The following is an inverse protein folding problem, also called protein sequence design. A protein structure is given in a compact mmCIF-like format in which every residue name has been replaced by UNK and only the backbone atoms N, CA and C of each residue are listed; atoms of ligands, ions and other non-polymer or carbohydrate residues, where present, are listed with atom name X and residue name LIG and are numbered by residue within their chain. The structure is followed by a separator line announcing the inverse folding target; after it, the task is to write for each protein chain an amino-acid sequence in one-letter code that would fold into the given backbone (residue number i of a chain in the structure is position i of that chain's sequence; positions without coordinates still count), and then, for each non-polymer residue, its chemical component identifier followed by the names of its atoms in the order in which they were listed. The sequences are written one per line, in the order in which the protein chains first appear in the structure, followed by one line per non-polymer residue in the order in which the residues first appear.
data_IF_526303164507
#
_entry.id   IF_526303164507
#
_cell.length_a   1.000
_cell.length_b   1.000
_cell.length_c   1.000
_cell.angle_alpha   90.00
_cell.angle_beta   90.00
_cell.angle_gamma   90.00
#
_symmetry.space_group_name_H-M   'P 1'
#
loop_
_entity.id
_entity.type
_entity.pdbx_description
1 polymer ?
#
# COMPACT_ATOMS: atom_id res chain seq x y z
N UNK A 1 -36.19 2.35 10.52
CA UNK A 1 -35.26 3.05 9.19
C UNK A 1 -34.17 3.59 9.85
N UNK A 2 -34.20 4.07 10.99
CA UNK A 2 -33.11 4.82 11.65
C UNK A 2 -32.08 4.09 12.23
N UNK A 3 -32.03 2.75 12.78
CA UNK A 3 -31.12 2.46 13.34
C UNK A 3 -30.39 1.87 12.10
N UNK A 4 -30.42 1.91 10.98
CA UNK A 4 -29.64 0.94 10.05
C UNK A 4 -28.69 2.24 9.46
N UNK A 5 -29.37 3.41 9.13
CA UNK A 5 -28.39 4.39 8.92
C UNK A 5 -27.17 4.67 10.04
N UNK A 6 -27.93 4.95 11.37
CA UNK A 6 -27.21 5.15 12.41
C UNK A 6 -25.93 3.75 12.54
N UNK A 7 -26.31 2.78 12.03
CA UNK A 7 -24.76 1.63 12.08
C UNK A 7 -24.08 1.99 10.91
N UNK A 8 -24.20 2.48 10.19
CA UNK A 8 -24.10 2.32 8.63
C UNK A 8 -23.29 3.65 8.90
N UNK A 9 -23.19 4.88 9.57
CA UNK A 9 -22.54 6.11 10.04
C UNK A 9 -21.50 5.45 10.84
N UNK A 10 -21.71 4.88 11.92
CA UNK A 10 -20.64 4.36 13.30
C UNK A 10 -19.79 3.46 12.26
N UNK A 11 -19.43 2.77 11.48
CA UNK A 11 -18.78 1.90 10.86
C UNK A 11 -18.19 2.39 9.20
N UNK A 12 -18.63 3.59 8.82
CA UNK A 12 -17.26 4.66 7.97
C UNK A 12 -16.96 5.47 9.30
N UNK A 13 -17.28 6.07 10.21
CA UNK A 13 -16.79 6.74 11.26
C UNK A 13 -15.54 5.72 11.97
N UNK A 14 -15.58 4.49 12.03
CA UNK A 14 -14.84 3.33 12.43
C UNK A 14 -13.40 3.47 11.22
N UNK A 15 -14.01 3.27 9.73
CA UNK A 15 -13.27 2.91 8.78
C UNK A 15 -12.05 4.50 8.94
N UNK A 16 -12.46 5.18 8.72
CA UNK A 16 -11.96 6.80 8.97
C UNK A 16 -10.79 6.70 10.11
N UNK A 17 -11.46 6.47 10.93
CA UNK A 17 -10.11 6.45 12.23
C UNK A 17 -9.53 5.55 11.51
N UNK A 18 -9.54 4.73 11.20
CA UNK A 18 -8.23 3.37 11.38
C UNK A 18 -7.58 3.90 10.07
N UNK A 19 -8.18 4.31 8.97
CA UNK A 19 -7.01 5.05 7.92
C UNK A 19 -6.28 6.03 8.61
N UNK A 20 -6.73 7.20 8.88
CA UNK A 20 -6.09 8.04 9.75
C UNK A 20 -4.24 7.50 10.47
N UNK A 21 -5.28 6.39 11.20
CA UNK A 21 -3.82 6.05 12.49
C UNK A 21 -3.14 5.18 11.71
N UNK A 22 -3.46 4.50 10.27
CA UNK A 22 -2.44 3.73 9.64
C UNK A 22 -1.62 4.30 9.05
N UNK A 23 -2.01 5.64 8.44
CA UNK A 23 -1.31 6.73 7.63
C UNK A 23 -0.17 7.56 8.85
N UNK A 24 -0.99 7.34 10.01
CA UNK A 24 0.39 7.96 10.95
C UNK A 24 1.12 7.07 11.42
N UNK A 25 0.94 5.89 11.35
CA UNK A 25 2.04 4.89 11.26
C UNK A 25 3.21 4.75 10.00
N UNK A 26 2.54 4.97 8.75
CA UNK A 26 3.41 4.95 7.55
C UNK A 26 3.87 6.21 7.55
N UNK A 27 3.56 7.57 7.77
CA UNK A 27 4.50 8.56 8.15
C UNK A 27 5.50 8.85 9.30
N UNK A 28 5.68 8.19 10.39
CA UNK A 28 6.42 7.99 10.82
C UNK A 28 7.84 7.05 10.29
N UNK A 29 6.96 6.00 9.65
CA UNK A 29 8.38 4.82 9.21
C UNK A 29 8.66 5.98 7.93
N UNK A 30 8.37 6.85 7.03
CA UNK A 30 8.73 8.13 5.99
C UNK A 30 9.34 8.52 6.75
N UNK A 31 9.05 9.49 8.21
CA UNK A 31 10.50 10.35 8.26
C UNK A 31 11.74 9.74 9.26
N UNK A 32 11.64 8.21 9.76
CA UNK A 32 12.91 7.47 9.95
C UNK A 32 13.42 7.04 8.72
N UNK A 33 13.13 7.04 7.67
CA UNK A 33 13.70 6.74 6.26
C UNK A 33 14.29 7.79 5.53
N UNK A 34 14.04 8.92 6.08
CA UNK A 34 14.24 10.44 4.83
C UNK A 34 13.25 10.04 3.62
N UNK A 35 12.04 9.05 3.42
CA UNK A 35 10.90 9.33 2.81
C UNK A 35 10.17 10.46 2.62
N UNK A 36 9.62 11.00 1.53
CA UNK A 36 8.68 11.45 1.45
C UNK A 36 7.31 11.45 1.14
N UNK A 37 5.86 11.77 1.25
CA UNK A 37 4.84 10.62 1.30
C UNK A 37 4.57 9.69 0.32
N UNK A 38 4.92 10.78 -1.57
CA UNK A 38 4.54 10.24 -2.37
C UNK A 38 6.16 8.67 -2.95
N UNK A 39 7.34 9.00 -2.37
CA UNK A 39 8.09 7.93 -2.09
C UNK A 39 7.07 6.57 -1.19
N UNK A 40 6.54 6.76 -0.07
CA UNK A 40 5.93 5.83 0.42
C UNK A 40 5.25 5.26 -0.09
N UNK A 41 4.05 6.39 -0.79
CA UNK A 41 3.00 5.56 -1.81
C UNK A 41 3.53 4.76 -2.70
N UNK A 42 4.82 5.08 -3.44
CA UNK A 42 5.68 4.12 -4.50
C UNK A 42 5.87 2.86 -3.95
N UNK A 43 6.53 3.10 -2.62
CA UNK A 43 7.04 2.01 -2.08
C UNK A 43 6.23 0.78 -2.12
N UNK A 44 4.95 1.05 -1.86
CA UNK A 44 3.69 0.48 -1.31
C UNK A 44 3.43 0.08 -2.70
N UNK A 45 3.16 0.49 -3.54
CA UNK A 45 2.40 -0.05 -5.23
C UNK A 45 3.81 -1.00 -5.12
N UNK A 46 4.83 -1.06 -5.09
CA UNK A 46 5.68 -1.66 -6.22
C UNK A 46 5.72 -2.92 -5.07
N UNK A 47 5.54 -2.76 -3.81
CA UNK A 47 5.31 -4.15 -2.92
C UNK A 47 4.26 -5.05 -2.92
N UNK A 48 3.07 -4.03 -3.31
CA UNK A 48 1.23 -4.75 -3.64
C UNK A 48 1.29 -5.25 -5.11
N UNK A 49 2.25 -4.83 -6.36
CA UNK A 49 2.40 -5.52 -7.39
C UNK A 49 3.04 -6.44 -7.25
N UNK A 50 4.29 -6.42 -6.65
CA UNK A 50 5.01 -7.70 -6.16
C UNK A 50 4.57 -9.28 -5.54
N UNK A 51 3.43 -8.78 -4.42
CA UNK A 51 2.81 -9.68 -3.78
C UNK A 51 1.46 -10.31 -4.92
N UNK A 52 0.80 -9.55 -5.59
CA UNK A 52 0.36 -9.99 -6.86
C UNK A 52 0.60 -10.90 -7.98
N UNK A 53 2.11 -10.80 -7.76
CA UNK A 53 2.93 -11.31 -8.68
C UNK A 53 2.55 -10.64 -10.10
N UNK A 54 2.33 -8.83 -10.17
CA UNK A 54 2.36 -8.45 -11.04
C UNK A 54 3.55 -7.20 -11.15
N UNK A 55 4.89 -7.79 -11.35
CA UNK A 55 5.99 -6.45 -11.02
C UNK A 55 5.86 -5.03 -12.14
N UNK A 56 5.65 -4.18 -10.97
CA UNK A 56 5.53 -2.91 -11.93
C UNK A 56 6.86 -2.35 -12.61
N UNK A 57 5.98 -1.80 -14.00
CA UNK A 57 7.25 -0.76 -14.81
C UNK A 57 7.31 0.81 -14.33
N UNK A 58 8.24 1.37 -14.64
CA UNK A 58 7.86 2.67 -14.51
C UNK A 58 6.72 3.43 -14.62
N UNK A 59 6.53 3.11 -15.58
CA UNK A 59 5.11 3.78 -16.55
C UNK A 59 4.01 3.28 -15.73
N UNK A 60 3.69 1.52 -15.35
CA UNK A 60 2.78 1.39 -14.27
C UNK A 60 2.70 2.01 -13.10
N UNK A 61 3.95 2.00 -12.46
CA UNK A 61 4.33 3.19 -10.87
C UNK A 61 3.26 4.43 -11.94
N UNK A 62 3.87 5.40 -12.75
CA UNK A 62 3.14 6.11 -12.45
C UNK A 62 2.00 6.66 -12.80
N UNK A 63 1.18 5.14 -13.00
CA UNK A 63 -0.40 5.73 -13.11
C UNK A 63 -0.92 5.22 -11.83
N UNK A 64 0.16 4.12 -10.80
CA UNK A 64 -0.36 3.85 -9.67
C UNK A 64 -0.07 4.52 -8.73
N UNK A 65 0.86 5.89 -8.88
CA UNK A 65 0.50 6.79 -7.95
C UNK A 65 0.11 8.58 -8.57
N UNK A 66 -0.09 8.67 -9.69
CA UNK A 66 -0.60 9.76 -10.38
C UNK A 66 0.13 10.63 -10.66
N UNK A 67 1.30 9.94 -11.13
CA UNK A 67 2.85 11.13 -11.54
C UNK A 67 2.46 11.13 -13.25
N UNK A 68 3.33 12.13 -13.72
CA UNK A 68 3.65 11.98 -15.01
C UNK A 68 5.04 10.76 -15.53
N UNK A 69 5.24 10.73 -16.38
CA UNK A 69 6.48 10.05 -16.69
C UNK A 69 7.96 10.84 -16.24
N UNK A 70 8.17 12.00 -16.70
CA UNK A 70 9.35 12.87 -16.04
C UNK A 70 9.47 12.63 -14.01
N UNK A 71 7.82 13.22 -13.68
CA UNK A 71 8.21 12.85 -12.09
C UNK A 71 8.42 12.03 -11.36
N UNK A 72 7.96 10.30 -12.38
CA UNK A 72 7.88 9.42 -11.97
C UNK A 72 9.47 8.51 -12.15
N UNK A 73 10.32 9.03 -13.65
CA UNK A 73 11.43 8.87 -13.57
C UNK A 73 12.62 9.48 -12.08
N UNK A 74 12.08 10.71 -11.93
CA UNK A 74 12.65 11.30 -10.45
C UNK A 74 12.90 10.44 -9.49
N UNK A 75 11.48 10.24 -9.21
CA UNK A 75 10.85 9.50 -8.30
C UNK A 75 11.74 8.33 -7.97
N UNK A 76 11.82 7.45 -9.09
CA UNK A 76 12.56 6.43 -9.04
C UNK A 76 13.67 6.30 -8.71
N UNK A 77 14.57 7.40 -9.53
CA UNK A 77 15.98 7.54 -9.18
C UNK A 77 16.39 8.32 -8.01
N UNK A 78 15.45 8.43 -7.15
CA UNK A 78 15.39 9.05 -5.97
C UNK A 78 14.95 7.63 -5.16
N UNK A 79 14.40 7.19 -5.10
CA UNK A 79 14.21 5.84 -4.66
C UNK A 79 15.32 5.09 -4.74
N UNK A 80 15.98 4.80 -6.00
CA UNK A 80 17.38 4.10 -6.12
C UNK A 80 18.76 4.57 -5.73
N UNK A 81 18.70 5.51 -5.51
CA UNK A 81 19.52 6.24 -5.21
C UNK A 81 19.83 6.31 -3.51
N UNK A 82 18.98 6.38 -2.63
CA UNK A 82 18.56 5.91 -1.39
C UNK A 82 18.37 3.96 -1.42
N UNK A 83 18.71 3.90 -2.11
CA UNK A 83 18.66 2.24 -1.83
C UNK A 83 17.65 1.71 -1.22
N UNK A 84 16.55 2.00 -1.80
CA UNK A 84 15.04 1.68 -1.59
C UNK A 84 14.08 0.79 -2.69
N UNK A 85 14.88 0.69 -3.87
CA UNK A 85 14.03 0.18 -5.38
C UNK A 85 15.43 -0.01 -6.19
N UNK A 86 15.48 -1.24 -6.79
CA UNK A 86 16.34 -1.19 -8.20
C UNK A 86 15.49 -1.72 -9.12
N UNK A 87 15.67 -1.12 -10.32
CA UNK A 87 15.76 -1.67 -11.50
C UNK A 87 16.14 -3.00 -12.17
N UNK A 88 15.20 -3.88 -12.78
CA UNK A 88 15.71 -5.35 -12.70
C UNK A 88 15.01 -5.26 -14.53
N UNK A 89 15.86 -6.52 -15.00
CA UNK A 89 14.93 -7.26 -16.03
C UNK A 89 13.85 -7.89 -15.63
N UNK A 90 12.82 -8.33 -16.34
CA UNK A 90 11.72 -9.17 -16.00
C UNK A 90 11.85 -10.32 -16.35
N UNK A 91 11.58 -11.42 -15.16
CA UNK A 91 12.06 -12.82 -15.67
C UNK A 91 11.41 -13.17 -16.73
N UNK A 92 10.08 -12.90 -16.66
CA UNK A 92 8.81 -13.17 -17.57
C UNK A 92 8.96 -12.50 -19.48
N UNK A 93 9.54 -11.48 -18.76
CA UNK A 93 9.57 -10.93 -21.06
C UNK A 93 11.51 -9.78 -19.95
N UNK A 94 12.50 -10.54 -21.00
CA UNK A 94 13.80 -9.27 -20.56
C UNK A 94 13.49 -8.54 -21.40
N UNK A 95 12.38 -7.67 -22.35
CA UNK A 95 12.05 -6.87 -23.10
C UNK A 95 11.87 -5.63 -21.70
N UNK A 96 11.43 -5.93 -20.85
CA UNK A 96 10.74 -5.28 -19.80
C UNK A 96 12.04 -4.96 -18.65
N UNK A 97 11.34 -3.54 -17.90
CA UNK A 97 12.58 -3.36 -16.85
C UNK A 97 11.25 -3.42 -15.87
N UNK A 98 11.21 -3.72 -14.53
CA UNK A 98 10.43 -3.80 -13.71
C UNK A 98 11.40 -2.82 -12.25
N UNK A 99 10.45 -2.72 -11.18
CA UNK A 99 11.02 -1.68 -10.06
C UNK A 99 10.58 -3.30 -9.01
N UNK A 100 11.77 -3.62 -8.56
CA UNK A 100 12.02 -4.18 -7.23
C UNK A 100 12.33 -3.92 -5.71
N UNK A 101 12.42 -3.77 -4.84
CA UNK A 101 12.76 -3.27 -3.37
C UNK A 101 13.51 -4.13 -3.30
N UNK A 102 14.74 -3.10 -2.83
CA UNK A 102 15.70 -3.95 -2.32
C UNK A 102 15.45 -4.99 -0.88
N UNK A 103 16.34 -5.60 -0.69
CA UNK A 103 16.50 -6.78 0.71
C UNK A 103 16.30 -5.36 1.73
N UNK A 104 17.46 -4.83 1.82
CA UNK A 104 17.28 -3.92 3.34
C UNK A 104 16.19 -3.46 3.57
N UNK A 105 15.49 -3.02 2.63
CA UNK A 105 13.95 -1.91 2.68
C UNK A 105 12.96 -3.21 2.76
N UNK A 106 13.07 -3.95 2.37
CA UNK A 106 12.41 -4.92 2.99
C UNK A 106 12.35 -5.63 4.35
N UNK A 107 13.20 -5.64 4.62
CA UNK A 107 14.03 -6.24 6.18
C UNK A 107 13.26 -4.97 7.22
N UNK A 108 13.61 -3.73 7.02
CA UNK A 108 13.21 -2.52 7.81
C UNK A 108 12.04 -2.17 7.55
N UNK A 109 11.07 -2.54 6.60
CA UNK A 109 9.48 -2.49 6.29
C UNK A 109 8.67 -3.80 7.57
N UNK A 110 10.03 -4.70 7.26
CA UNK A 110 9.59 -6.22 7.77
C UNK A 110 9.41 -6.13 9.83
N UNK A 111 10.96 -5.15 10.34
CA UNK A 111 11.01 -4.52 10.98
C UNK A 111 10.16 -3.32 11.62
N UNK A 112 9.84 -2.37 11.00
CA UNK A 112 9.10 -1.43 11.56
C UNK A 112 7.75 -1.69 11.62
N UNK A 113 6.82 -3.05 10.85
CA UNK A 113 5.09 -3.26 10.51
C UNK A 113 5.26 -4.64 11.42
N UNK A 114 6.34 -5.28 11.07
CA UNK A 114 5.90 -6.66 11.88
C UNK A 114 4.93 -7.16 12.92
N UNK A 115 5.70 -6.03 14.06
CA UNK A 115 4.48 -5.56 15.37
C UNK A 115 3.31 -5.29 14.68
N UNK A 116 3.09 -4.41 14.31
CA UNK A 116 1.72 -3.81 13.85
C UNK A 116 1.01 -4.99 13.00
N UNK A 117 1.40 -5.92 12.18
CA UNK A 117 0.57 -7.03 11.42
C UNK A 117 0.02 -8.12 12.53
N UNK A 118 1.64 -8.27 12.95
CA UNK A 118 0.56 -9.54 14.09
C UNK A 118 -0.58 -9.37 15.24
N UNK A 119 -0.22 -7.93 15.49
CA UNK A 119 -1.52 -7.14 16.25
C UNK A 119 -2.75 -7.03 15.50
N UNK A 120 -2.52 -6.93 14.56
CA UNK A 120 -4.06 -7.09 13.59
C UNK A 120 -4.49 -8.23 13.22
N UNK A 121 -3.29 -9.11 12.76
CA UNK A 121 -3.65 -10.32 12.59
C UNK A 121 -4.56 -11.03 13.69
N UNK A 122 -4.01 -11.12 14.94
CA UNK A 122 -4.18 -11.52 16.48
C UNK A 122 -5.23 -10.97 17.06
N UNK A 123 -5.83 -9.77 16.56
CA UNK A 123 -7.43 -8.99 16.93
C UNK A 123 -8.68 -9.52 15.78
N UNK A 124 -8.15 -10.46 15.04
CA UNK A 124 -8.78 -11.32 14.02
C UNK A 124 -9.08 -13.05 14.07
N UNK A 125 -8.20 -13.12 15.43
CA UNK A 125 -8.42 -14.82 15.91
C UNK A 125 -9.89 -15.48 16.27
N UNK A 126 -10.64 -14.42 16.55
CA UNK A 126 -12.07 -14.82 17.08
C UNK A 126 -13.26 -14.71 15.95
N UNK A 127 -12.44 -14.05 14.60
CA UNK A 127 -13.20 -13.85 13.79
C UNK A 127 -13.55 -15.86 13.13
N UNK A 128 -14.80 -15.55 12.22
CA UNK A 128 -15.65 -16.96 11.84
C UNK A 128 -14.71 -16.49 10.06
N UNK A 129 -15.13 -17.62 9.49
CA UNK A 129 -14.62 -17.70 7.99
C UNK A 129 -16.03 -16.54 7.00
N UNK A 130 -17.18 -16.66 7.67
CA UNK A 130 -18.10 -15.82 7.20
C UNK A 130 -18.11 -14.50 7.93
N UNK A 131 -18.02 -13.86 9.07
CA UNK A 131 -17.28 -12.75 9.58
C UNK A 131 -16.25 -12.27 8.55
N UNK A 132 -15.22 -13.14 7.96
CA UNK A 132 -14.02 -12.82 7.44
C UNK A 132 -14.39 -12.15 6.00
N UNK A 133 -15.39 -13.11 5.41
CA UNK A 133 -15.82 -13.06 3.69
C UNK A 133 -16.62 -11.56 4.17
N UNK A 134 -17.44 -11.02 5.38
CA UNK A 134 -17.75 -10.15 5.05
C UNK A 134 -17.28 -9.00 5.36
N UNK A 135 -16.41 -8.94 6.16
CA UNK A 135 -15.07 -7.77 6.35
C UNK A 135 -14.79 -7.69 4.92
N UNK A 136 -14.08 -8.40 3.90
CA UNK A 136 -13.50 -8.56 3.49
C UNK A 136 -14.32 -8.17 1.60
N UNK A 137 -15.82 -8.50 1.60
CA UNK A 137 -16.93 -7.65 1.34
C UNK A 137 -16.49 -6.26 1.37
N UNK A 138 -16.80 -6.19 2.12
CA UNK A 138 -17.10 -4.29 3.17
C UNK A 138 -15.36 -3.82 2.25
N UNK A 139 -14.45 -4.22 2.76
CA UNK A 139 -13.61 -3.72 2.65
C UNK A 139 -13.42 -3.40 0.87
N UNK A 140 -13.19 -4.16 0.38
CA UNK A 140 -13.04 -4.36 -0.96
C UNK A 140 -14.54 -3.36 -1.90
N UNK A 141 -15.58 -2.91 -1.04
CA UNK A 141 -16.29 -2.37 -1.70
C UNK A 141 -16.12 -0.74 -1.54
N UNK A 142 -15.70 -0.74 -0.39
CA UNK A 142 -15.46 0.57 0.30
C UNK A 142 -14.09 1.12 -0.57
N UNK A 143 -13.37 0.35 -1.05
CA UNK A 143 -11.87 0.55 -1.98
C UNK A 143 -12.11 0.99 -2.84
N UNK A 144 -13.11 0.36 -3.74
CA UNK A 144 -13.55 0.89 -5.41
C UNK A 144 -13.99 1.70 -5.34
N UNK A 145 -14.82 2.34 -4.33
CA UNK A 145 -15.69 3.67 -4.25
C UNK A 145 -14.51 4.62 -4.33
N UNK A 146 -13.38 4.49 -3.55
CA UNK A 146 -12.72 5.66 -2.86
C UNK A 146 -11.51 5.28 -4.39
N UNK A 147 -11.34 4.53 -5.04
CA UNK A 147 -10.44 4.29 -5.84
C UNK A 147 -11.48 5.13 -7.03
N UNK A 148 -12.59 4.79 -7.57
CA UNK A 148 -13.34 5.60 -8.35
C UNK A 148 -13.73 7.23 -8.35
N UNK A 149 -13.17 7.46 -7.01
CA UNK A 149 -13.60 9.34 -6.75
C UNK A 149 -12.31 9.83 -7.38
N UNK A 150 -10.71 8.92 -6.72
CA UNK A 150 -10.20 9.85 -7.40
C UNK A 150 -10.08 9.52 -8.90
N UNK A 151 -10.53 8.74 -9.76
CA UNK A 151 -10.18 8.66 -11.25
C UNK A 151 -10.86 9.75 -11.96
#
# INVERSE_FOLDING_TARGET
MTRNVDQRVDVALLLRRLTVELDAVGERFAEAHGLGRTDVRAVIAIMDAARRGEPLTAGGLGAAVRLSSASVTALVDRLERAGHVRRVRDPADRRRVVLEMTEPTMAAGGAYFGGLQRGLLAAMEGYTDDDLAVVRRFLAGMTDVVVAHEA
#
